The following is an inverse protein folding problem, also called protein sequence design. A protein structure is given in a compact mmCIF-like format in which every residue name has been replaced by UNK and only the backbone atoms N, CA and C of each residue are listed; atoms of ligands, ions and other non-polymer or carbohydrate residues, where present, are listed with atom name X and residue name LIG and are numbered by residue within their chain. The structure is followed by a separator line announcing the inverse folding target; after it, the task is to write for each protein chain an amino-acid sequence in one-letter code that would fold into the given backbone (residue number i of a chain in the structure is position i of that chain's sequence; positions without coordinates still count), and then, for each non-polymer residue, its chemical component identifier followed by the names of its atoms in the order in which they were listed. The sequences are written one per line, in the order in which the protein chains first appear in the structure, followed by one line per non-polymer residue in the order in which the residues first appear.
data_IF_901080386242
#
_entry.id   IF_901080386242
#
_cell.length_a   1.000
_cell.length_b   1.000
_cell.length_c   1.000
_cell.angle_alpha   90.00
_cell.angle_beta   90.00
_cell.angle_gamma   90.00
#
_symmetry.space_group_name_H-M   'P 1'
#
loop_
_entity.id
_entity.type
_entity.pdbx_description
1 polymer ?
#
# COMPACT_ATOMS: atom_id res chain seq x y z
N UNK A 1 15.09 -34.50 -42.34
CA UNK A 1 14.36 -35.63 -41.70
C UNK A 1 13.20 -35.07 -40.76
N UNK A 2 12.55 -36.04 -40.85
CA UNK A 2 10.91 -36.19 -40.07
C UNK A 2 10.27 -35.38 -39.02
N UNK A 3 9.22 -34.56 -39.40
CA UNK A 3 8.11 -33.93 -38.74
C UNK A 3 7.31 -35.53 -37.89
N UNK A 4 7.24 -35.22 -36.66
CA UNK A 4 5.29 -36.18 -36.00
C UNK A 4 5.41 -35.31 -34.97
N UNK A 5 3.81 -35.10 -34.66
CA UNK A 5 3.29 -34.17 -33.46
C UNK A 5 2.90 -35.23 -32.78
N UNK A 6 3.00 -34.63 -31.06
CA UNK A 6 2.26 -35.15 -29.99
C UNK A 6 1.69 -34.23 -29.23
N UNK A 7 0.66 -33.97 -29.21
CA UNK A 7 -0.87 -33.61 -28.56
C UNK A 7 -0.66 -32.23 -27.93
N UNK A 8 -1.83 -31.02 -28.11
CA UNK A 8 -1.86 -29.89 -27.44
C UNK A 8 -2.38 -30.27 -25.60
N UNK A 9 -1.35 -30.29 -24.50
CA UNK A 9 -1.75 -29.69 -23.89
C UNK A 9 -1.80 -28.16 -23.83
N UNK A 10 -3.00 -28.07 -23.17
CA UNK A 10 -3.74 -26.31 -23.20
C UNK A 10 -2.76 -25.90 -21.91
N UNK A 11 -2.10 -25.35 -21.70
CA UNK A 11 -1.13 -24.60 -20.87
C UNK A 11 -1.97 -23.44 -20.54
N UNK A 12 -3.38 -22.99 -19.45
CA UNK A 12 -3.55 -21.98 -19.29
C UNK A 12 -2.46 -21.68 -18.84
N UNK A 13 -1.91 -20.54 -19.15
CA UNK A 13 -0.75 -19.98 -18.41
C UNK A 13 -1.76 -18.83 -17.79
N UNK A 14 -2.30 -19.15 -16.38
CA UNK A 14 -2.65 -17.76 -16.09
C UNK A 14 -1.69 -16.87 -15.01
N UNK A 15 -1.52 -15.93 -16.04
CA UNK A 15 -0.49 -14.71 -16.02
C UNK A 15 -1.14 -13.99 -14.34
N UNK A 16 -0.58 -14.28 -13.45
CA UNK A 16 -1.15 -13.62 -12.24
C UNK A 16 -0.11 -12.35 -12.54
N UNK A 17 -0.55 -10.90 -12.60
CA UNK A 17 0.06 -9.82 -12.59
C UNK A 17 0.10 -9.43 -11.07
N UNK A 18 1.15 -10.40 -11.01
CA UNK A 18 1.86 -9.58 -8.97
C UNK A 18 1.37 -8.12 -8.92
N UNK A 19 0.58 -7.26 -8.39
CA UNK A 19 1.00 -5.97 -8.37
C UNK A 19 2.88 -6.17 -8.10
N UNK A 20 3.30 -5.50 -8.32
CA UNK A 20 5.00 -5.22 -8.28
C UNK A 20 4.70 -4.48 -6.64
N UNK A 21 4.88 -4.55 -5.76
CA UNK A 21 4.80 -4.20 -4.55
C UNK A 21 6.42 -3.73 -4.38
N UNK A 22 6.13 -2.36 -5.34
CA UNK A 22 7.44 -1.22 -5.28
C UNK A 22 8.15 -1.05 -3.82
N UNK A 23 9.20 -1.64 -3.37
CA UNK A 23 9.87 -1.97 -2.23
C UNK A 23 9.31 -0.44 -1.66
N UNK A 24 8.35 -0.92 -0.36
CA UNK A 24 8.64 0.46 0.70
C UNK A 24 9.53 0.67 1.17
N UNK A 25 11.26 1.46 0.90
CA UNK A 25 11.93 1.82 0.96
C UNK A 25 10.86 2.77 2.38
N UNK A 26 11.51 2.40 3.08
CA UNK A 26 11.42 3.31 4.49
C UNK A 26 10.53 4.50 4.89
N UNK A 27 9.97 5.33 3.96
CA UNK A 27 9.27 6.53 3.71
C UNK A 27 8.16 7.34 5.11
N UNK A 28 7.95 5.92 5.90
CA UNK A 28 6.99 6.40 7.13
C UNK A 28 7.73 6.33 8.18
N UNK A 29 7.53 7.51 8.60
CA UNK A 29 8.37 7.55 10.00
C UNK A 29 8.41 6.83 10.90
N UNK A 30 9.46 6.60 11.35
CA UNK A 30 9.13 4.95 12.53
C UNK A 30 8.21 5.32 13.20
N UNK A 31 7.90 6.61 14.22
CA UNK A 31 7.20 6.47 15.30
C UNK A 31 5.10 6.62 14.70
N UNK A 32 5.01 6.30 13.22
CA UNK A 32 3.64 6.18 12.73
C UNK A 32 3.66 4.94 12.19
N UNK A 33 4.46 4.32 12.02
CA UNK A 33 4.14 2.83 11.74
C UNK A 33 3.33 1.89 12.74
N UNK A 34 3.65 1.95 14.18
CA UNK A 34 2.19 1.11 15.11
C UNK A 34 0.88 1.68 14.36
N UNK A 35 0.54 2.81 14.53
CA UNK A 35 -1.01 4.15 13.63
C UNK A 35 -1.64 3.20 12.37
N UNK A 36 -0.26 2.64 11.63
CA UNK A 36 -0.81 1.96 10.43
C UNK A 36 -2.37 1.05 10.97
N UNK A 37 -2.53 0.05 12.39
CA UNK A 37 -3.56 -0.66 12.49
C UNK A 37 -4.96 0.28 11.96
N UNK A 38 -4.81 1.45 12.16
CA UNK A 38 -6.17 2.16 11.65
C UNK A 38 -6.42 1.79 10.13
N UNK A 39 -5.50 1.02 9.20
CA UNK A 39 -6.18 1.11 8.13
C UNK A 39 -6.74 -0.30 8.21
N UNK A 40 -6.97 -1.21 8.56
CA UNK A 40 -7.49 -2.85 9.21
C UNK A 40 -8.79 -2.55 9.90
N UNK A 41 -8.50 -1.56 10.31
CA UNK A 41 -9.86 -0.96 11.64
C UNK A 41 -11.10 -0.35 10.63
N UNK A 42 -10.57 0.39 9.66
CA UNK A 42 -11.53 1.36 9.01
C UNK A 42 -11.80 0.93 7.49
N UNK A 43 -11.11 -0.28 6.92
CA UNK A 43 -11.21 -0.30 5.35
C UNK A 43 -11.15 -1.33 5.61
N UNK A 44 -11.13 -2.28 4.35
CA UNK A 44 -10.97 -3.79 4.02
C UNK A 44 -9.55 -4.02 3.42
N UNK A 45 -8.34 -3.16 3.35
CA UNK A 45 -7.26 -2.80 2.74
C UNK A 45 -6.16 -3.62 3.51
N UNK A 46 -5.43 -4.07 3.17
CA UNK A 46 -3.90 -4.98 3.81
C UNK A 46 -3.01 -3.46 3.96
N UNK A 47 -2.66 -3.17 5.13
CA UNK A 47 -1.17 -2.36 5.27
C UNK A 47 -0.17 -1.81 4.61
N UNK A 48 -0.27 -2.93 3.42
CA UNK A 48 0.88 -2.61 2.48
C UNK A 48 0.09 -2.28 1.17
N UNK A 49 -1.38 -2.40 0.86
CA UNK A 49 -2.16 -1.61 -0.22
C UNK A 49 -2.32 -0.81 -0.37
N UNK A 50 -1.40 -0.40 -0.95
CA UNK A 50 -1.63 1.07 -0.56
C UNK A 50 -2.27 1.70 -1.98
N UNK A 51 -2.40 0.89 -3.02
CA UNK A 51 -3.48 1.22 -3.96
C UNK A 51 -4.84 0.98 -3.30
N UNK A 52 -5.37 0.65 -2.37
CA UNK A 52 -5.99 0.49 -1.55
C UNK A 52 -6.57 1.39 -0.31
N UNK A 53 -5.52 1.90 0.07
CA UNK A 53 -5.66 2.70 1.02
C UNK A 53 -5.20 3.82 0.88
N UNK A 54 -4.78 4.44 -1.05
CA UNK A 54 -4.93 5.87 -1.00
C UNK A 54 -6.34 6.23 -2.36
N UNK A 55 -6.97 5.28 -2.07
CA UNK A 55 -8.87 5.63 -2.33
C UNK A 55 -8.71 6.80 -1.53
N UNK A 56 -9.60 7.97 -1.94
CA UNK A 56 -10.08 9.00 -1.52
C UNK A 56 -10.94 8.87 -0.42
N UNK A 57 -11.53 7.74 -0.54
CA UNK A 57 -12.50 7.37 0.87
C UNK A 57 -11.73 7.08 1.96
N UNK A 58 -11.00 5.93 1.51
CA UNK A 58 -9.91 4.95 2.51
C UNK A 58 -8.99 5.98 3.07
N UNK A 59 -8.30 6.96 2.54
CA UNK A 59 -7.58 7.30 3.00
C UNK A 59 -8.34 8.66 4.09
N UNK A 60 -9.09 9.53 3.78
CA UNK A 60 -10.20 10.23 4.79
C UNK A 60 -10.49 9.68 5.99
N UNK A 61 -10.92 8.23 5.29
CA UNK A 61 -11.14 6.86 6.60
C UNK A 61 -9.99 7.30 7.90
N UNK A 62 -9.16 6.50 7.09
CA UNK A 62 -7.27 6.00 7.70
C UNK A 62 -6.67 7.83 8.71
N UNK A 63 -6.86 8.45 7.94
CA UNK A 63 -6.52 9.71 8.63
C UNK A 63 -6.88 10.41 9.49
N UNK A 64 -8.53 10.17 9.47
CA UNK A 64 -9.13 11.03 10.88
C UNK A 64 -9.09 9.45 11.53
N UNK A 65 -8.96 8.35 11.54
CA UNK A 65 -8.78 7.42 12.68
C UNK A 65 -7.13 7.28 13.17
N UNK A 66 -6.26 7.49 12.75
CA UNK A 66 -5.15 7.41 12.77
C UNK A 66 -4.51 8.68 13.58
N UNK A 67 -4.80 9.84 13.04
CA UNK A 67 -4.65 10.99 13.89
C UNK A 67 -4.06 10.95 15.16
N UNK A 68 -5.10 10.40 16.37
CA UNK A 68 -4.92 10.50 17.86
C UNK A 68 -3.52 9.98 18.18
N UNK A 69 -3.09 8.61 16.90
CA UNK A 69 -2.05 7.87 17.53
C UNK A 69 -0.74 8.65 16.83
N UNK A 70 -0.95 9.24 15.75
CA UNK A 70 0.16 10.04 15.22
C UNK A 70 0.33 10.76 15.76
N UNK A 71 -0.49 12.31 16.36
CA UNK A 71 0.07 13.08 17.21
C UNK A 71 0.60 12.71 18.54
N UNK A 72 -0.05 11.65 18.76
CA UNK A 72 0.99 11.20 20.16
C UNK A 72 1.97 10.17 19.88
N UNK A 73 2.62 9.95 19.18
CA UNK A 73 3.96 9.31 18.95
C UNK A 73 5.05 10.12 17.83
N UNK A 74 4.48 10.62 17.50
CA UNK A 74 4.86 11.47 16.17
C UNK A 74 4.74 13.05 16.69
N UNK A 75 4.38 13.53 17.15
CA UNK A 75 4.05 14.86 17.17
C UNK A 75 3.31 15.68 16.14
N UNK A 76 2.96 16.93 16.17
CA UNK A 76 2.66 17.85 15.21
C UNK A 76 3.85 17.86 14.05
N UNK A 77 4.83 18.64 14.69
CA UNK A 77 6.16 18.64 13.76
C UNK A 77 6.71 17.47 12.38
N UNK A 78 6.81 16.02 13.04
CA UNK A 78 7.00 15.28 12.30
C UNK A 78 6.17 14.82 11.36
N UNK A 79 5.00 14.81 11.81
CA UNK A 79 3.51 14.45 11.11
C UNK A 79 3.42 15.07 9.97
N UNK A 80 3.74 17.15 9.70
CA UNK A 80 3.79 18.05 8.98
C UNK A 80 5.15 17.74 7.93
N UNK A 81 6.03 17.84 8.84
CA UNK A 81 7.54 17.72 7.67
C UNK A 81 7.53 16.40 7.26
N UNK A 82 6.94 15.21 7.76
CA UNK A 82 7.84 13.97 7.36
C UNK A 82 6.34 12.86 6.98
N UNK A 83 5.99 12.83 7.90
CA UNK A 83 4.62 12.17 7.14
C UNK A 83 3.70 12.08 6.09
N UNK A 84 3.36 13.42 6.49
CA UNK A 84 1.86 13.97 5.20
C UNK A 84 2.81 14.19 3.99
N UNK A 85 4.01 14.81 3.52
CA UNK A 85 4.77 14.65 2.88
C UNK A 85 5.11 12.97 1.98
N UNK A 86 5.29 12.21 3.03
CA UNK A 86 5.39 10.71 2.40
C UNK A 86 4.62 10.05 1.96
N UNK A 87 3.15 9.85 2.75
CA UNK A 87 2.05 9.42 2.11
C UNK A 87 1.41 10.47 1.04
N UNK A 88 1.64 11.58 0.89
CA UNK A 88 1.34 12.44 -0.74
C UNK A 88 2.11 11.52 -1.65
N UNK A 89 3.51 11.17 -1.59
CA UNK A 89 4.13 10.27 -2.24
C UNK A 89 4.13 9.20 -2.51
N UNK A 90 3.67 8.43 -1.62
CA UNK A 90 3.29 7.32 -1.73
C UNK A 90 2.01 6.93 -2.51
N UNK A 91 0.74 8.10 -2.36
CA UNK A 91 0.01 7.73 -3.02
C UNK A 91 0.09 8.56 -4.47
N UNK A 92 0.49 9.49 -4.52
CA UNK A 92 1.29 9.79 -5.80
C UNK A 92 1.53 9.17 -6.85
N UNK A 93 2.34 7.87 -6.42
CA UNK A 93 2.67 6.85 -7.31
C UNK A 93 2.04 5.55 -7.57
N UNK A 94 0.44 5.63 -6.58
CA UNK A 94 -0.69 5.09 -7.12
C UNK A 94 -1.55 5.25 -7.76
N UNK A 95 -1.59 6.55 -8.62
CA UNK A 95 -2.28 7.01 -9.32
C UNK A 95 -2.24 6.15 -10.96
#
# INVERSE_FOLDING_TARGET
MKLTPFLPALSIVLALCAPAYSQTDNRIPKCALPCQEAVERVTTCRKDDYKCICQRENFEKIATASAPCVYRRCGISVTLSELVPAMNKICEAQK
#
